data_IF_671986559257
#
_entry.id   IF_671986559257
#
_cell.length_a   1.000
_cell.length_b   1.000
_cell.length_c   1.000
_cell.angle_alpha   90.00
_cell.angle_beta   90.00
_cell.angle_gamma   90.00
#
_symmetry.space_group_name_H-M   'P 1'
#
loop_
_entity.id
_entity.type
_entity.pdbx_description
1 polymer ?
#
# COMPACT_ATOMS: atom_id res chain seq x y z
N UNK A 1 63.31 30.76 11.98
CA UNK A 1 63.18 29.26 10.94
C UNK A 1 61.89 28.97 11.15
N UNK A 2 60.79 29.21 10.17
CA UNK A 2 59.37 29.29 10.41
C UNK A 2 58.90 28.05 9.42
N UNK A 3 58.19 27.10 10.63
CA UNK A 3 57.92 25.62 10.01
C UNK A 3 56.70 25.83 9.56
N UNK A 4 56.46 25.90 8.12
CA UNK A 4 55.37 25.93 7.72
C UNK A 4 54.88 24.39 7.86
N UNK A 5 53.46 23.91 8.37
CA UNK A 5 52.58 22.86 8.23
C UNK A 5 51.92 23.11 7.00
N UNK A 6 51.45 21.46 6.39
CA UNK A 6 50.82 21.59 5.24
C UNK A 6 49.31 21.12 5.70
N UNK A 7 48.44 21.88 5.82
CA UNK A 7 47.25 21.61 6.19
C UNK A 7 46.58 20.64 4.94
N UNK A 8 46.22 19.47 5.23
CA UNK A 8 45.34 18.55 4.69
C UNK A 8 44.08 18.77 4.69
N UNK A 9 44.03 19.10 3.36
CA UNK A 9 42.39 19.34 2.91
C UNK A 9 42.24 18.09 2.12
N UNK A 10 40.75 17.26 3.47
CA UNK A 10 40.35 16.07 2.93
C UNK A 10 38.82 15.89 2.56
N UNK A 11 38.70 16.41 1.34
CA UNK A 11 37.62 16.47 0.59
C UNK A 11 36.24 15.67 1.16
N UNK A 12 35.44 16.48 2.18
CA UNK A 12 34.17 15.93 2.87
C UNK A 12 33.29 14.95 1.75
N UNK A 13 33.21 13.87 0.52
CA UNK A 13 32.71 13.49 -0.28
C UNK A 13 31.77 13.04 0.21
N UNK A 14 30.37 14.40 0.53
CA UNK A 14 28.82 13.92 0.34
C UNK A 14 28.39 13.10 -0.19
N UNK A 15 28.07 11.39 -0.23
CA UNK A 15 27.40 10.50 -0.07
C UNK A 15 26.31 10.89 -0.22
N UNK A 16 25.11 11.42 -0.99
CA UNK A 16 23.77 12.04 -1.27
C UNK A 16 23.21 10.64 -1.82
N UNK A 17 23.16 9.91 -0.71
CA UNK A 17 22.00 8.82 -0.49
C UNK A 17 20.58 9.44 -1.03
N UNK A 18 20.74 9.27 -2.43
CA UNK A 18 19.24 9.72 -2.66
C UNK A 18 18.25 8.41 -2.88
N UNK A 19 18.09 8.19 -2.43
CA UNK A 19 16.68 7.12 -1.94
C UNK A 19 15.20 7.71 -2.77
N UNK A 20 15.74 7.57 -3.97
CA UNK A 20 14.20 7.84 -4.69
C UNK A 20 13.48 7.04 -4.29
N UNK A 21 12.38 6.67 -3.35
CA UNK A 21 11.01 6.30 -3.35
C UNK A 21 10.07 6.65 -4.56
N UNK A 22 10.38 6.39 -5.97
CA UNK A 22 10.33 6.68 -7.35
C UNK A 22 8.35 6.01 -6.87
N UNK A 23 7.16 6.45 -7.03
CA UNK A 23 6.19 6.11 -7.35
C UNK A 23 5.94 5.40 -8.56
N UNK A 24 5.55 4.29 -9.00
CA UNK A 24 5.11 3.52 -9.87
C UNK A 24 4.60 4.42 -11.27
N UNK A 25 5.04 4.53 -12.09
CA UNK A 25 4.43 5.21 -13.11
C UNK A 25 2.96 4.93 -13.73
N UNK A 26 2.55 6.41 -14.11
CA UNK A 26 1.01 6.12 -14.15
C UNK A 26 0.53 5.32 -14.91
N UNK A 27 0.96 4.96 -16.00
CA UNK A 27 0.57 3.94 -17.26
C UNK A 27 0.96 2.37 -16.86
N UNK A 28 1.09 2.53 -15.34
CA UNK A 28 1.49 0.85 -14.98
C UNK A 28 0.64 0.74 -14.00
N UNK A 29 -0.31 1.71 -13.56
CA UNK A 29 -1.33 1.58 -12.21
C UNK A 29 -2.49 0.33 -12.39
N UNK A 30 -2.49 -0.18 -14.17
CA UNK A 30 -3.95 -0.83 -14.18
C UNK A 30 -3.32 -2.37 -14.79
N UNK A 31 -1.75 -2.34 -14.44
CA UNK A 31 -0.98 -3.45 -15.06
C UNK A 31 -0.15 -4.00 -13.49
N UNK A 32 -0.86 -5.18 -12.26
CA UNK A 32 0.24 -4.81 -10.90
C UNK A 32 1.65 -5.95 -11.36
N UNK A 33 1.74 -6.39 -12.81
CA UNK A 33 2.82 -6.84 -13.06
C UNK A 33 3.90 -5.87 -13.26
N UNK A 34 3.58 -4.75 -13.92
CA UNK A 34 4.79 -3.44 -14.57
C UNK A 34 4.33 -2.88 -13.35
N UNK A 35 3.72 -2.85 -11.68
CA UNK A 35 4.10 -2.07 -10.50
C UNK A 35 4.90 -2.82 -10.01
N UNK A 36 5.19 -4.26 -9.58
CA UNK A 36 6.09 -5.18 -9.49
C UNK A 36 7.37 -5.32 -9.79
N UNK A 37 7.42 -5.24 -11.42
CA UNK A 37 8.77 -5.11 -12.21
C UNK A 37 9.34 -3.63 -11.75
N UNK A 38 8.44 -2.41 -11.50
CA UNK A 38 9.07 -1.05 -11.17
C UNK A 38 9.89 -1.56 -9.53
N UNK A 39 9.32 -1.91 -8.86
CA UNK A 39 10.57 -1.92 -7.24
C UNK A 39 9.44 -3.25 -6.87
N UNK A 40 10.19 -4.34 -6.66
CA UNK A 40 10.26 -5.54 -6.09
C UNK A 40 9.39 -5.74 -4.92
N UNK A 41 9.87 -4.09 -4.13
CA UNK A 41 9.49 -4.04 -2.39
C UNK A 41 7.93 -4.52 -2.12
N UNK A 42 6.94 -3.87 -3.48
CA UNK A 42 5.62 -3.85 -3.52
C UNK A 42 5.25 -4.74 -3.67
N UNK A 43 5.91 -6.23 -4.09
CA UNK A 43 5.33 -7.85 -4.37
C UNK A 43 5.68 -7.94 -3.28
N UNK A 44 6.74 -7.69 -2.55
CA UNK A 44 7.09 -8.89 -1.05
C UNK A 44 6.60 -8.20 -0.25
N UNK A 45 6.34 -6.80 0.03
CA UNK A 45 5.11 -6.34 1.20
C UNK A 45 3.62 -7.09 0.87
N UNK A 46 3.00 -6.78 -0.22
CA UNK A 46 1.97 -7.72 -0.88
C UNK A 46 1.36 -8.75 -0.14
N UNK A 47 2.94 -9.59 -0.42
CA UNK A 47 2.67 -10.92 -0.05
C UNK A 47 3.00 -11.21 1.21
N UNK A 48 3.78 -10.52 1.90
CA UNK A 48 4.05 -10.29 3.61
C UNK A 48 2.61 -10.39 4.24
N UNK A 49 2.10 -9.64 3.55
CA UNK A 49 0.73 -8.71 4.45
C UNK A 49 -0.40 -9.95 4.12
N UNK A 50 -0.10 -10.43 2.59
CA UNK A 50 -1.21 -11.78 2.64
C UNK A 50 -1.11 -12.91 3.83
N UNK A 51 0.48 -13.24 3.54
CA UNK A 51 0.65 -14.57 4.36
C UNK A 51 0.31 -14.37 6.23
N UNK A 52 1.00 -12.89 6.43
CA UNK A 52 0.54 -12.88 7.91
C UNK A 52 -1.26 -12.46 8.15
N UNK A 53 -1.95 -12.02 7.61
CA UNK A 53 -3.19 -11.56 7.57
C UNK A 53 -4.22 -12.55 6.93
N UNK A 54 -3.67 -13.21 5.76
CA UNK A 54 -4.49 -13.92 5.21
C UNK A 54 -5.66 -13.19 3.42
N UNK A 55 -5.34 -12.12 3.97
CA UNK A 55 -6.32 -10.96 2.50
C UNK A 55 -5.07 -11.11 1.28
N UNK A 56 -5.54 -11.82 0.14
CA UNK A 56 -4.70 -11.88 -0.89
C UNK A 56 -3.27 -10.41 -1.22
N UNK A 57 -2.51 -10.80 -1.77
CA UNK A 57 -2.08 -9.74 -2.44
C UNK A 57 -3.16 -8.56 -3.20
N UNK A 58 -3.49 -8.99 -4.54
CA UNK A 58 -4.08 -8.46 -5.15
C UNK A 58 -5.20 -7.85 -4.89
N UNK A 59 -6.10 -8.02 -3.88
CA UNK A 59 -7.24 -7.27 -2.92
C UNK A 59 -6.12 -6.12 -2.22
N UNK A 60 -5.09 -6.47 -2.06
CA UNK A 60 -4.50 -5.14 -0.52
C UNK A 60 -3.88 -3.92 -1.97
N UNK A 61 -3.27 -4.66 -3.38
CA UNK A 61 -2.59 -3.41 -4.04
C UNK A 61 -4.16 -2.91 -5.11
N UNK A 62 -5.21 -3.40 -5.34
CA UNK A 62 -6.29 -2.64 -5.46
C UNK A 62 -6.76 -1.91 -4.09
N UNK A 63 -6.86 -2.02 -3.15
CA UNK A 63 -6.95 -1.09 -2.55
C UNK A 63 -5.88 0.29 -2.37
N UNK A 64 -4.62 0.29 -2.50
CA UNK A 64 -4.02 1.41 -2.50
C UNK A 64 -3.89 1.85 -3.68
N UNK A 65 -3.94 0.92 -4.72
CA UNK A 65 -4.37 1.63 -6.30
C UNK A 65 -5.93 3.07 -6.28
N UNK A 66 -6.76 2.42 -5.72
CA UNK A 66 -8.14 3.21 -5.28
C UNK A 66 -7.55 4.39 -3.98
N UNK A 67 -7.08 3.78 -3.31
CA UNK A 67 -6.70 5.45 -2.32
C UNK A 67 -5.66 6.69 -2.75
N UNK A 68 -4.32 6.01 -3.23
CA UNK A 68 -3.82 6.77 -3.19
C UNK A 68 -3.04 7.09 -5.14
N UNK A 69 -3.65 5.67 -5.87
CA UNK A 69 -2.86 5.50 -6.82
C UNK A 69 -1.53 5.53 -6.85
N UNK A 70 -0.73 4.60 -5.91
CA UNK A 70 0.63 4.15 -5.09
C UNK A 70 1.01 5.47 -4.77
N UNK A 71 0.86 6.76 -4.58
CA UNK A 71 1.40 8.33 -4.02
C UNK A 71 1.35 8.09 -2.95
N UNK A 72 3.21 7.82 -2.66
CA UNK A 72 3.71 7.68 -0.97
C UNK A 72 2.91 9.07 0.07
N UNK A 73 2.59 10.60 -0.48
CA UNK A 73 2.90 10.87 0.41
C UNK A 73 0.64 11.53 -0.14
N UNK A 74 0.35 10.93 -0.59
CA UNK A 74 -1.25 11.35 -1.02
C UNK A 74 -1.97 11.84 0.22
N UNK A 75 -2.91 13.06 0.10
CA UNK A 75 -3.66 13.78 1.14
C UNK A 75 -4.75 14.35 0.96
N UNK A 76 -5.59 14.79 1.18
CA UNK A 76 -6.77 15.46 0.85
C UNK A 76 -6.19 16.92 0.57
N UNK A 77 -6.85 17.64 -0.64
CA UNK A 77 -6.55 18.70 -0.81
C UNK A 77 -6.70 19.70 0.21
N UNK A 78 -5.86 20.88 0.18
CA UNK A 78 -6.18 21.65 0.87
C UNK A 78 -7.03 23.25 0.26
N UNK A 79 -8.14 23.19 1.72
CA UNK A 79 -8.90 24.67 1.19
C UNK A 79 -8.07 25.68 1.55
N UNK A 80 -8.65 27.41 0.66
CA UNK A 80 -7.74 27.99 1.15
C UNK A 80 -9.18 29.34 1.08
N UNK A 81 -9.09 29.78 2.36
CA UNK A 81 -9.84 31.01 2.81
C UNK A 81 -9.56 32.21 1.71
N UNK A 82 -10.26 33.04 1.24
CA UNK A 82 -9.76 34.04 0.53
C UNK A 82 -8.61 34.01 -0.61
N UNK A 83 -8.73 32.25 -1.32
CA UNK A 83 -7.55 31.78 -1.72
C UNK A 83 -5.85 31.96 -1.54
N UNK A 84 -6.48 32.55 -0.29
CA UNK A 84 -4.49 33.01 0.15
C UNK A 84 -4.58 32.37 1.69
N UNK A 85 -5.46 31.97 2.79
CA UNK A 85 -5.40 31.63 3.90
C UNK A 85 -5.34 30.24 4.10
N UNK A 86 -4.47 29.17 4.38
CA UNK A 86 -4.45 27.52 4.60
C UNK A 86 -5.73 27.15 5.29
N UNK A 87 -6.82 26.82 4.72
CA UNK A 87 -7.80 26.04 5.89
C UNK A 87 -6.75 24.74 6.36
N UNK A 88 -7.30 24.44 7.44
CA UNK A 88 -7.83 22.88 7.88
C UNK A 88 -7.72 21.61 7.29
N UNK A 89 -7.02 20.50 7.10
CA UNK A 89 -8.05 19.84 6.09
C UNK A 89 -8.95 18.93 6.21
N UNK A 90 -9.81 18.34 5.28
CA UNK A 90 -11.01 18.18 5.84
C UNK A 90 -10.96 16.35 6.44
N UNK A 91 -9.85 16.15 6.30
CA UNK A 91 -9.16 14.57 6.94
C UNK A 91 -7.84 14.96 7.33
N UNK A 92 -7.63 13.81 8.42
CA UNK A 92 -6.28 13.19 8.46
C UNK A 92 -5.86 11.78 7.57
N UNK A 93 -6.48 11.84 6.32
CA UNK A 93 -6.09 10.65 5.64
C UNK A 93 -4.84 11.17 4.67
N UNK A 94 -3.85 10.02 4.98
CA UNK A 94 -2.48 10.35 4.38
C UNK A 94 -2.02 8.81 3.93
N UNK A 95 -1.07 9.28 2.65
CA UNK A 95 0.08 7.81 2.71
C UNK A 95 -0.59 7.37 1.60
N UNK A 96 -0.26 6.28 1.05
CA UNK A 96 -0.93 4.67 0.22
C UNK A 96 -2.22 4.40 0.82
N UNK A 97 -2.43 4.11 1.98
CA UNK A 97 -3.59 3.86 3.04
C UNK A 97 -5.11 5.03 2.45
N UNK A 98 -4.78 5.92 3.07
CA UNK A 98 -5.48 6.71 2.92
C UNK A 98 -5.95 6.98 4.31
N UNK A 99 -5.21 5.83 5.01
CA UNK A 99 -5.51 5.76 6.40
C UNK A 99 -5.60 6.79 7.37
N UNK A 100 -6.98 7.28 8.42
CA UNK A 100 -7.48 8.42 9.28
C UNK A 100 -6.42 7.87 10.45
N UNK A 101 -5.99 9.57 11.13
CA UNK A 101 -4.90 9.05 12.43
C UNK A 101 -5.59 7.85 13.69
N UNK A 102 -7.13 7.96 14.37
CA UNK A 102 -7.88 7.10 14.92
C UNK A 102 -7.59 5.47 13.98
N UNK A 103 -7.73 5.29 12.68
CA UNK A 103 -7.73 4.34 12.69
C UNK A 103 -6.01 3.50 12.57
N UNK A 104 -5.28 4.49 11.76
CA UNK A 104 -3.59 3.92 12.23
C UNK A 104 -3.16 4.02 13.62
N UNK A 105 -3.68 4.66 14.70
CA UNK A 105 -3.18 4.44 16.22
C UNK A 105 -3.58 3.41 16.74
N UNK A 106 -5.17 2.65 16.12
CA UNK A 106 -5.62 1.71 16.42
C UNK A 106 -4.82 0.16 15.98
N UNK A 107 -4.13 0.44 14.93
CA UNK A 107 -3.07 -0.39 14.51
C UNK A 107 -1.97 -0.95 15.09
N UNK A 108 -1.29 0.44 15.08
CA UNK A 108 0.33 0.33 15.69
C UNK A 108 -0.34 0.19 17.19
N UNK A 109 -1.44 0.27 17.82
CA UNK A 109 -1.44 -0.34 19.16
C UNK A 109 -1.15 -1.93 19.59
N UNK A 110 -2.49 -1.98 18.27
CA UNK A 110 -2.64 -3.57 18.18
C UNK A 110 -1.78 -4.33 17.83
N UNK A 111 -0.84 -3.58 17.18
CA UNK A 111 0.13 -4.81 16.48
C UNK A 111 1.93 -4.69 17.38
N UNK A 112 1.42 -3.44 18.24
CA UNK A 112 3.25 -3.11 18.51
C UNK A 112 4.14 -1.92 17.70
N UNK A 113 3.88 -2.19 16.84
CA UNK A 113 4.55 -1.26 15.57
C UNK A 113 4.54 0.48 15.34
N UNK A 114 4.96 1.06 16.67
CA UNK A 114 4.89 2.30 16.70
C UNK A 114 5.60 2.93 15.92
N UNK A 115 6.35 2.35 14.90
CA UNK A 115 7.46 3.10 14.09
C UNK A 115 6.57 3.08 12.79
N UNK A 116 5.72 2.87 12.14
CA UNK A 116 5.45 1.96 11.00
C UNK A 116 4.69 3.48 10.79
N UNK A 117 4.66 3.90 9.22
CA UNK A 117 4.67 4.56 8.60
C UNK A 117 3.54 4.82 7.45
N UNK A 118 2.52 5.52 7.36
CA UNK A 118 2.09 5.63 6.54
C UNK A 118 2.32 6.00 5.15
N UNK A 119 3.39 6.13 4.89
CA UNK A 119 4.50 6.49 3.58
C UNK A 119 5.23 5.43 3.09
N UNK A 120 5.42 4.85 4.02
CA UNK A 120 6.11 2.96 3.68
C UNK A 120 5.16 2.10 3.33
N UNK A 121 5.77 0.93 2.51
CA UNK A 121 5.05 0.37 1.57
C UNK A 121 4.06 -0.87 2.43
N UNK A 122 5.14 -1.59 2.71
CA UNK A 122 5.46 -2.43 3.88
C UNK A 122 4.41 -2.53 5.45
N UNK A 123 4.58 -0.85 6.15
CA UNK A 123 3.44 -0.98 7.01
C UNK A 123 2.10 -0.92 6.42
N UNK A 124 2.06 0.01 5.07
CA UNK A 124 0.83 0.21 4.08
C UNK A 124 -0.10 -0.99 4.09
N UNK A 125 0.88 -2.29 3.19
CA UNK A 125 -0.10 -3.25 3.13
C UNK A 125 0.06 -3.71 4.37
N UNK A 126 0.66 -3.68 5.37
CA UNK A 126 0.68 -4.28 6.53
C UNK A 126 -1.07 -4.01 7.66
N UNK A 127 -1.17 -2.67 7.16
CA UNK A 127 -2.59 -1.89 7.73
C UNK A 127 -3.35 -2.75 7.09
N UNK A 128 -3.34 -2.45 5.85
CA UNK A 128 -4.61 -2.87 5.12
C UNK A 128 -5.08 -4.35 5.28
N UNK A 129 -3.75 -5.38 5.14
CA UNK A 129 -4.36 -6.93 5.52
C UNK A 129 -4.74 -6.98 7.10
N UNK A 130 -4.13 -6.17 7.88
CA UNK A 130 -4.76 -6.18 9.60
C UNK A 130 -6.18 -5.66 9.32
N UNK A 131 -6.09 -4.31 8.69
CA UNK A 131 -7.87 -3.57 8.61
C UNK A 131 -8.86 -4.82 8.33
N UNK A 132 -8.48 -5.42 7.09
CA UNK A 132 -9.51 -6.64 6.71
C UNK A 132 -9.67 -7.34 7.33
N UNK A 133 -8.60 -8.08 7.88
CA UNK A 133 -8.43 -9.30 9.05
C UNK A 133 -9.83 -8.95 10.01
N UNK A 134 -9.63 -7.73 10.40
CA UNK A 134 -10.42 -6.71 11.67
C UNK A 134 -12.27 -6.76 11.31
N UNK A 135 -12.03 -6.67 9.94
CA UNK A 135 -13.40 -7.08 9.17
C UNK A 135 -13.80 -8.32 9.21
N UNK A 136 -13.35 -9.09 8.77
CA UNK A 136 -13.26 -10.41 8.79
C UNK A 136 -13.68 -11.31 10.44
N UNK A 137 -12.92 -10.44 11.53
CA UNK A 137 -13.35 -10.95 12.48
C UNK A 137 -14.54 -9.88 13.55
N UNK A 138 -14.94 -9.09 12.76
CA UNK A 138 -15.64 -8.29 13.56
C UNK A 138 -16.84 -8.52 12.76
N UNK A 139 -17.10 -8.53 11.60
CA UNK A 139 -18.22 -8.50 10.44
C UNK A 139 -18.47 -9.96 9.63
N UNK A 140 -17.86 -10.53 9.67
CA UNK A 140 -17.71 -12.07 9.25
C UNK A 140 -17.74 -12.19 7.85
N UNK A 141 -16.52 -10.26 7.02
CA UNK A 141 -16.67 -10.61 5.64
C UNK A 141 -15.52 -11.65 5.41
N UNK A 142 -15.52 -12.33 4.43
CA UNK A 142 -14.69 -13.14 3.55
C UNK A 142 -13.17 -12.07 3.54
N UNK A 143 -12.12 -12.71 3.75
CA UNK A 143 -11.23 -11.80 3.08
C UNK A 143 -10.79 -11.66 1.64
N UNK A 144 -11.44 -12.63 0.93
CA UNK A 144 -11.71 -12.57 -0.70
C UNK A 144 -12.80 -11.75 -1.21
N UNK A 145 -13.37 -11.03 -0.45
CA UNK A 145 -14.86 -10.51 -0.48
C UNK A 145 -14.34 -9.25 -0.66
N UNK A 146 -13.20 -8.56 -1.65
CA UNK A 146 -12.82 -7.30 -2.14
C UNK A 146 -13.82 -6.23 -1.84
N UNK A 147 -15.47 -6.52 -2.35
CA UNK A 147 -16.33 -5.56 -2.36
C UNK A 147 -16.69 -4.74 -0.96
N UNK A 148 -17.42 -6.16 -0.04
CA UNK A 148 -17.41 -6.06 1.74
C UNK A 148 -16.16 -5.62 2.37
N UNK A 149 -15.01 -5.74 2.33
CA UNK A 149 -13.65 -5.25 2.53
C UNK A 149 -14.09 -4.00 2.71
N UNK A 150 -14.07 -3.25 1.10
CA UNK A 150 -13.97 -2.40 0.71
C UNK A 150 -15.13 -1.06 1.81
N UNK A 151 -16.05 -1.74 1.60
CA UNK A 151 -17.10 -0.71 2.11
C UNK A 151 -16.99 -0.87 3.37
N UNK A 152 -16.41 -1.77 4.43
CA UNK A 152 -15.86 -1.78 5.45
C UNK A 152 -14.73 -0.62 5.84
N UNK A 153 -14.11 -1.35 5.08
CA UNK A 153 -12.59 0.20 5.03
C UNK A 153 -13.11 1.20 5.06
N UNK A 154 -13.70 2.28 4.44
CA UNK A 154 -14.41 3.37 4.14
C UNK A 154 -15.39 3.69 5.18
N UNK A 155 -16.37 2.81 5.58
CA UNK A 155 -17.70 2.88 7.22
C UNK A 155 -16.62 2.96 8.33
N UNK A 156 -15.45 2.14 8.47
CA UNK A 156 -15.65 1.59 9.52
C UNK A 156 -16.17 0.59 9.77
N UNK A 157 -15.60 -0.37 10.75
CA UNK A 157 -16.49 -2.06 11.29
C UNK A 157 -17.78 -1.24 11.91
N UNK A 158 -17.80 -0.29 12.55
CA UNK A 158 -19.12 -0.03 12.84
C UNK A 158 -20.39 0.62 12.25
N UNK A 159 -19.33 1.25 10.83
CA UNK A 159 -20.68 2.04 10.08
C UNK A 159 -21.25 0.59 9.10
N UNK A 160 -20.18 -0.08 9.03
CA UNK A 160 -20.36 -1.33 7.93
C UNK A 160 -21.53 -2.22 8.58
N UNK A 161 -20.88 -2.54 10.31
CA UNK A 161 -22.49 -3.32 10.75
C UNK A 161 -23.64 -2.61 10.80
N UNK A 162 -23.74 -1.61 10.80
CA UNK A 162 -24.93 -0.51 10.82
C UNK A 162 -25.45 -0.33 9.27
N UNK A 163 -24.83 -1.06 8.52
CA UNK A 163 -25.53 -0.56 7.05
C UNK A 163 -25.41 1.12 6.22
N UNK A 164 -24.55 1.45 6.80
CA UNK A 164 -24.88 2.83 6.39
C UNK A 164 -23.96 3.14 5.16
N UNK A 165 -23.44 2.62 4.41
CA UNK A 165 -23.08 2.55 3.63
C UNK A 165 -24.57 2.02 2.15
N UNK A 166 -25.38 2.20 2.55
CA UNK A 166 -26.92 1.68 2.20
C UNK A 166 -27.02 2.61 1.98
N UNK A 167 -27.03 4.09 2.54
CA UNK A 167 -27.16 5.43 1.98
C UNK A 167 -26.42 6.17 1.04
N UNK A 168 -25.44 5.50 0.58
CA UNK A 168 -24.19 6.36 -0.17
C UNK A 168 -23.56 5.20 -1.80
N UNK A 169 -25.01 5.54 -2.86
CA UNK A 169 -24.68 4.79 -3.85
C UNK A 169 -23.35 4.72 -4.43
N UNK A 170 -22.86 6.34 -4.34
CA UNK A 170 -21.46 6.57 -4.66
C UNK A 170 -20.47 5.45 -4.48
N UNK A 171 -20.47 5.43 -2.55
CA UNK A 171 -19.57 4.14 -2.33
C UNK A 171 -19.81 2.87 -2.99
N UNK A 172 -20.93 2.11 -3.04
CA UNK A 172 -21.11 0.98 -3.64
C UNK A 172 -20.69 1.11 -4.74
N UNK A 173 -20.97 2.19 -5.89
CA UNK A 173 -20.13 2.21 -6.88
C UNK A 173 -18.70 2.27 -6.90
N UNK A 174 -17.78 2.95 -6.01
CA UNK A 174 -16.39 2.71 -5.64
C UNK A 174 -16.01 1.32 -5.17
N UNK A 175 -16.43 0.79 -4.57
CA UNK A 175 -16.12 -0.57 -4.02
C UNK A 175 -16.22 -1.36 -5.46
N UNK A 176 -17.60 -1.73 -6.16
CA UNK A 176 -17.46 -2.33 -7.42
C UNK A 176 -16.09 -2.07 -8.35
N UNK A 177 -15.65 -0.77 -8.07
CA UNK A 177 -14.50 -0.23 -9.11
C UNK A 177 -13.07 -0.98 -8.86
N UNK A 178 -13.16 -1.12 -7.27
CA UNK A 178 -11.91 -1.67 -6.62
C UNK A 178 -11.94 -3.54 -7.09
N UNK A 179 -13.05 -3.99 -6.81
CA UNK A 179 -13.93 -5.32 -7.09
C UNK A 179 -13.24 -5.49 -8.37
N UNK A 180 -13.70 -4.65 -9.33
CA UNK A 180 -12.79 -5.33 -10.60
C UNK A 180 -11.42 -4.99 -11.02
N UNK A 181 -10.78 -3.99 -10.28
CA UNK A 181 -9.06 -3.89 -10.50
C UNK A 181 -9.31 -4.84 -9.61
N UNK A 182 -9.10 -5.48 -8.89
CA UNK A 182 -9.22 -6.50 -7.74
C UNK A 182 -8.65 -8.14 -8.72
N UNK A 183 -9.87 -8.13 -9.06
CA UNK A 183 -9.99 -9.25 -10.48
C UNK A 183 -9.05 -9.00 -11.32
N UNK A 184 -9.06 -7.90 -12.22
CA UNK A 184 -8.13 -7.69 -13.01
C UNK A 184 -6.46 -8.09 -12.84
N UNK A 185 -6.31 -7.32 -11.56
CA UNK A 185 -4.70 -7.93 -10.91
C UNK A 185 -4.39 -9.58 -10.20
N UNK A 186 -5.40 -9.92 -10.46
CA UNK A 186 -5.92 -11.32 -9.70
C UNK A 186 -5.46 -11.94 -11.31
N UNK A 187 -6.45 -12.15 -12.35
CA UNK A 187 -5.63 -12.58 -13.46
C UNK A 187 -4.30 -11.98 -14.04
N UNK A 188 -3.55 -11.00 -13.96
CA UNK A 188 -2.37 -10.68 -14.72
C UNK A 188 -1.38 -11.32 -13.37
N UNK A 189 -1.45 -11.83 -12.19
CA UNK A 189 -0.69 -12.26 -11.53
C UNK A 189 -0.58 -13.67 -12.37
N UNK A 190 -0.99 -14.05 -11.95
CA UNK A 190 -1.28 -15.84 -13.01
C UNK A 190 -0.73 -15.80 -14.23
N UNK A 191 -0.61 -14.47 -14.58
CA UNK A 191 0.10 -14.71 -16.14
C UNK A 191 1.93 -14.04 -16.15
N UNK A 192 1.90 -13.49 -14.95
CA UNK A 192 3.33 -13.04 -14.48
C UNK A 192 3.95 -14.15 -13.77
N UNK A 193 3.66 -15.15 -13.20
CA UNK A 193 3.97 -16.32 -12.54
C UNK A 193 4.18 -17.06 -13.54
N UNK A 194 3.58 -17.43 -14.10
CA UNK A 194 3.67 -18.24 -15.39
C UNK A 194 4.97 -17.95 -16.34
N UNK A 195 5.11 -16.61 -16.81
CA UNK A 195 5.82 -16.32 -17.65
C UNK A 195 7.37 -16.29 -17.03
N UNK A 196 7.46 -16.11 -15.24
CA UNK A 196 8.92 -16.12 -14.59
C UNK A 196 9.00 -17.98 -14.71
N UNK A 197 7.75 -18.49 -14.18
CA UNK A 197 8.22 -19.58 -13.91
C UNK A 197 8.53 -20.43 -15.80
N UNK A 198 8.32 -19.89 -17.16
CA UNK A 198 8.76 -20.83 -18.06
C UNK A 198 10.27 -20.02 -18.75
N UNK A 199 10.44 -19.06 -18.30
CA UNK A 199 11.91 -18.62 -18.20
C UNK A 199 12.96 -18.23 -17.87
N UNK A 200 12.62 -19.43 -16.37
CA UNK A 200 13.99 -19.35 -15.61
C UNK A 200 14.87 -21.08 -16.19
N UNK A 201 16.01 -20.74 -17.14
CA UNK A 201 17.01 -21.72 -16.52
C UNK A 201 17.32 -22.43 -14.76
N UNK A 202 17.14 -23.39 -15.00
CA UNK A 202 17.46 -24.18 -13.73
C UNK A 202 18.77 -23.67 -13.14
N UNK A 203 18.97 -22.81 -12.10
CA UNK A 203 19.62 -22.54 -11.06
C UNK A 203 20.23 -21.02 -9.96
N UNK A 204 19.23 -20.80 -9.67
CA UNK A 204 19.81 -19.69 -8.98
C UNK A 204 19.64 -20.19 -7.27
N UNK A 205 20.56 -19.66 -6.67
CA UNK A 205 20.67 -19.82 -5.44
C UNK A 205 19.69 -19.83 -4.62
N UNK A 206 18.71 -20.61 -3.52
CA UNK A 206 18.28 -20.37 -2.45
C UNK A 206 17.07 -19.48 -2.53
N UNK A 207 16.52 -18.67 -3.05
CA UNK A 207 15.50 -17.88 -2.78
C UNK A 207 14.30 -18.43 -3.67
N UNK A 208 13.40 -18.94 -3.51
CA UNK A 208 12.20 -19.08 -3.91
C UNK A 208 11.79 -17.76 -4.73
N UNK A 209 11.78 -17.27 -5.61
CA UNK A 209 10.68 -16.08 -6.05
C UNK A 209 9.31 -17.03 -6.10
N UNK A 210 8.18 -16.73 -5.07
CA UNK A 210 7.31 -17.56 -4.90
C UNK A 210 6.55 -17.24 -6.15
N UNK A 211 6.03 -18.95 -6.44
CA UNK A 211 4.90 -19.44 -7.64
C UNK A 211 4.14 -19.50 -6.32
N UNK A 212 3.05 -18.95 -5.92
CA UNK A 212 1.91 -19.09 -5.32
C UNK A 212 1.21 -20.22 -5.30
N UNK A 213 0.33 -21.08 -4.88
CA UNK A 213 0.54 -21.03 -3.31
C UNK A 213 1.51 -22.07 -2.85
N UNK A 214 2.72 -22.68 -3.20
CA UNK A 214 3.33 -23.63 -3.02
C UNK A 214 5.03 -23.38 -3.30
N UNK A 215 5.52 -22.79 -2.43
CA UNK A 215 6.70 -23.07 -1.66
C UNK A 215 7.16 -23.31 -0.54
#
# INVERSE_FOLDING_TARGET
>A
MLKLFPTLFIPLSALLLASCSSNPPKSSYNNICSVFDHDSDWEDAALDAEKKWGTPAYILMAFVHQESRFKHDAQPEREYALGLVPLPRRSSAYGYTQAQDPAWYDYQKSTGNWSARRTNIEDSMDFIGWYNYQSFKRNGISRYDTYNLYLAYHEGQGGYSRKTYLRKPWLKKVAYKVTKQSIRYKEQLKRCNQAYSSSSPSKSNGKCRAAWPYC
#
